data_IF_185635703038
#
_entry.id   IF_185635703038
#
_cell.length_a   1.000
_cell.length_b   1.000
_cell.length_c   1.000
_cell.angle_alpha   90.00
_cell.angle_beta   90.00
_cell.angle_gamma   90.00
#
_symmetry.space_group_name_H-M   'P 1'
#
loop_
_entity.id
_entity.type
_entity.pdbx_description
1 polymer ?
#
# COMPACT_ATOMS: atom_id res chain seq x y z
N UNK A 1 8.29 10.81 9.55
CA UNK A 1 9.45 10.29 10.29
C UNK A 1 8.97 8.72 10.47
N UNK A 2 9.79 7.63 10.19
CA UNK A 2 9.65 6.53 10.29
C UNK A 2 8.84 5.75 11.35
N UNK A 3 7.77 4.64 11.10
CA UNK A 3 7.13 4.21 12.55
C UNK A 3 8.10 3.62 13.47
N UNK A 4 7.98 3.70 14.97
CA UNK A 4 8.57 3.03 15.82
C UNK A 4 8.70 1.43 15.04
N UNK A 5 10.14 0.89 15.68
CA UNK A 5 10.35 -0.64 15.02
C UNK A 5 9.18 -1.73 15.18
N UNK A 6 8.61 -1.46 16.68
CA UNK A 6 7.48 -2.77 16.97
C UNK A 6 6.27 -2.20 16.30
N UNK A 7 6.09 -0.93 15.31
CA UNK A 7 4.91 -1.03 14.49
C UNK A 7 5.02 -2.08 13.26
N UNK A 8 6.19 -2.59 12.93
CA UNK A 8 6.48 -2.93 11.95
C UNK A 8 5.88 -4.85 12.43
N UNK A 9 5.60 -4.87 13.47
CA UNK A 9 5.39 -6.41 13.91
C UNK A 9 4.28 -6.89 14.12
N UNK A 10 3.13 -5.65 13.56
CA UNK A 10 1.75 -5.97 13.39
C UNK A 10 1.48 -7.14 12.21
N UNK A 11 0.55 -8.22 12.87
CA UNK A 11 -0.06 -9.03 12.09
C UNK A 11 -1.21 -8.29 11.73
N UNK A 12 -1.84 -8.20 12.07
CA UNK A 12 -2.85 -6.61 11.12
C UNK A 12 -3.10 -6.80 10.00
N UNK A 13 -4.27 -6.82 9.07
CA UNK A 13 -4.19 -6.35 7.89
C UNK A 13 -3.49 -4.74 7.55
N UNK A 14 -3.32 -4.11 6.69
CA UNK A 14 -2.37 -3.02 6.80
C UNK A 14 -1.67 -2.41 7.69
N UNK A 15 -1.26 -3.42 9.51
CA UNK A 15 -0.92 -2.77 10.08
C UNK A 15 -1.68 -1.65 11.14
N UNK A 16 -3.40 -1.63 10.80
CA UNK A 16 -3.82 -0.91 11.35
C UNK A 16 -4.04 -0.48 12.65
N UNK A 17 -3.53 -1.42 13.46
CA UNK A 17 -3.60 -0.94 15.06
C UNK A 17 -2.11 -0.56 15.57
N UNK A 18 -1.13 -0.67 14.57
CA UNK A 18 0.44 0.03 15.00
C UNK A 18 0.30 1.32 13.51
N UNK A 19 -0.01 1.74 12.55
CA UNK A 19 0.36 2.55 11.50
C UNK A 19 -0.87 3.40 11.48
N UNK A 20 -0.50 4.84 11.05
CA UNK A 20 -1.23 5.33 10.03
C UNK A 20 -1.64 4.83 8.82
N UNK A 21 -2.70 5.22 7.59
CA UNK A 21 -2.74 4.62 6.40
C UNK A 21 -1.26 5.33 5.59
N UNK A 22 -0.77 6.69 6.47
CA UNK A 22 0.09 7.16 5.31
C UNK A 22 1.19 6.40 5.94
N UNK A 23 2.07 6.25 6.94
CA UNK A 23 2.90 5.54 7.22
C UNK A 23 3.27 3.77 6.70
N UNK A 24 1.59 3.05 6.60
CA UNK A 24 2.04 1.60 5.83
C UNK A 24 2.12 2.31 4.67
N UNK A 25 1.41 3.37 3.77
CA UNK A 25 1.55 3.23 2.57
C UNK A 25 2.99 3.66 2.28
N UNK A 26 3.85 4.60 2.53
CA UNK A 26 5.14 4.36 2.54
C UNK A 26 6.03 3.71 2.85
N UNK A 27 6.00 2.94 3.83
CA UNK A 27 6.71 2.41 5.17
C UNK A 27 6.63 0.95 4.93
N UNK A 28 5.55 0.13 4.56
CA UNK A 28 5.38 -0.57 4.51
C UNK A 28 4.90 -1.13 2.63
N UNK A 29 4.12 -0.67 2.10
CA UNK A 29 3.74 -1.03 0.61
C UNK A 29 4.47 -0.67 -0.65
N UNK A 30 4.96 0.53 -0.31
CA UNK A 30 5.92 0.98 -1.53
C UNK A 30 7.11 -0.02 -1.22
N UNK A 31 7.88 0.28 0.06
CA UNK A 31 9.47 -0.62 -0.19
C UNK A 31 9.13 -2.27 -0.32
N UNK A 32 7.72 -2.91 0.00
CA UNK A 32 8.31 -4.42 -0.09
C UNK A 32 7.48 -4.13 -1.88
N UNK A 33 6.99 -3.41 -2.70
CA UNK A 33 6.54 -3.34 -4.03
C UNK A 33 7.74 -2.92 -4.83
N UNK A 34 8.99 -2.37 -4.42
CA UNK A 34 10.51 -1.81 -4.92
C UNK A 34 11.20 -3.23 -5.05
N UNK A 35 11.23 -3.66 -3.62
CA UNK A 35 11.92 -5.29 -3.51
C UNK A 35 11.55 -6.30 -3.96
N UNK A 36 10.34 -6.19 -4.66
CA UNK A 36 9.57 -7.40 -5.58
C UNK A 36 10.09 -7.28 -6.88
N UNK A 37 10.20 -5.67 -7.00
CA UNK A 37 10.82 -5.46 -8.47
C UNK A 37 12.33 -5.56 -9.01
N UNK A 38 13.32 -5.36 -7.93
CA UNK A 38 14.50 -5.67 -7.47
C UNK A 38 15.02 -6.60 -7.69
N UNK A 39 14.14 -7.67 -6.97
CA UNK A 39 14.86 -9.40 -7.00
C UNK A 39 13.74 -10.19 -8.09
N UNK A 40 12.91 -9.36 -9.06
CA UNK A 40 12.52 -9.74 -10.47
C UNK A 40 11.55 -11.34 -9.60
N UNK A 41 11.00 -10.62 -8.53
CA UNK A 41 9.77 -11.60 -7.98
C UNK A 41 8.63 -11.53 -8.85
N UNK A 42 7.80 -12.70 -8.74
CA UNK A 42 6.57 -12.95 -8.95
C UNK A 42 6.07 -11.29 -8.58
N UNK A 43 4.91 -10.62 -9.03
CA UNK A 43 4.42 -9.39 -8.38
C UNK A 43 2.76 -10.16 -7.47
N UNK A 44 2.54 -9.68 -7.34
CA UNK A 44 0.91 -9.89 -6.13
C UNK A 44 0.25 -9.38 -7.68
N UNK A 45 -0.47 -10.51 -8.22
CA UNK A 45 -1.87 -10.26 -8.36
C UNK A 45 -2.75 -10.39 -7.57
N UNK A 46 -3.90 -9.79 -7.63
CA UNK A 46 -5.13 -9.47 -6.47
C UNK A 46 -4.41 -8.99 -5.26
N UNK A 47 -4.41 -7.70 -6.10
CA UNK A 47 -4.11 -6.82 -4.93
C UNK A 47 -5.77 -5.54 -5.09
N UNK A 48 -6.32 -4.80 -3.88
CA UNK A 48 -6.62 -3.96 -3.57
C UNK A 48 -6.37 -3.00 -2.53
N UNK A 49 -5.93 -2.00 -2.16
CA UNK A 49 -5.90 -0.89 -1.15
C UNK A 49 -6.51 -0.07 -1.30
N UNK A 50 -6.55 0.97 -2.40
CA UNK A 50 -7.21 1.99 -3.01
C UNK A 50 -8.83 2.09 -2.11
N UNK A 51 -9.58 0.87 -1.44
CA UNK A 51 -10.46 1.48 -0.67
C UNK A 51 -10.21 1.77 0.23
N UNK A 52 -9.17 0.99 1.04
CA UNK A 52 -8.65 0.89 2.19
C UNK A 52 -8.17 2.41 2.48
N UNK A 53 -7.07 2.68 1.43
CA UNK A 53 -6.90 4.22 1.64
C UNK A 53 -7.73 5.29 1.45
N UNK A 54 -9.04 5.21 0.77
CA UNK A 54 -10.39 5.91 0.63
C UNK A 54 -10.65 6.08 2.19
N UNK A 55 -11.02 5.06 2.35
CA UNK A 55 -11.81 5.41 3.93
C UNK A 55 -10.71 5.43 5.07
N UNK A 56 -9.76 5.76 5.42
CA UNK A 56 -8.99 6.27 6.13
C UNK A 56 -8.13 7.02 6.04
N UNK A 57 -8.29 7.98 4.78
CA UNK A 57 -7.83 9.22 4.48
C UNK A 57 -8.75 10.11 3.73
N UNK A 58 -10.16 9.68 4.12
CA UNK A 58 -11.30 10.36 3.41
C UNK A 58 -11.14 11.72 3.39
N UNK A 59 -10.47 12.58 4.89
CA UNK A 59 -10.45 13.86 5.02
C UNK A 59 -9.22 14.65 5.15
N UNK A 60 -8.28 13.43 3.67
CA UNK A 60 -7.11 14.46 3.51
C UNK A 60 -7.83 14.97 2.07
N UNK A 61 -7.47 16.14 2.00
CA UNK A 61 -7.89 17.07 0.52
C UNK A 61 -7.10 16.98 -0.69
N UNK A 62 -6.32 15.94 -0.82
CA UNK A 62 -5.33 15.50 -2.31
C UNK A 62 -5.82 14.10 -1.79
N UNK A 63 -6.77 13.41 -1.55
CA UNK A 63 -7.08 11.98 -1.53
C UNK A 63 -6.68 11.63 -2.94
N UNK A 64 -7.53 12.44 -3.73
CA UNK A 64 -7.51 11.88 -5.38
C UNK A 64 -6.27 11.89 -6.36
N UNK A 65 -5.82 12.83 -5.39
CA UNK A 65 -4.55 12.39 -6.53
C UNK A 65 -3.67 11.23 -5.74
N UNK A 66 -3.30 11.33 -4.52
CA UNK A 66 -3.27 10.06 -4.32
C UNK A 66 -3.90 8.70 -4.78
N UNK A 67 -4.99 8.90 -5.02
CA UNK A 67 -5.92 7.41 -5.29
C UNK A 67 -5.62 7.15 -7.41
N UNK A 68 -5.50 7.91 -7.56
CA UNK A 68 -5.46 7.81 -8.99
C UNK A 68 -3.94 6.83 -9.29
N UNK A 69 -2.66 7.23 -8.69
CA UNK A 69 -2.03 6.23 -9.04
C UNK A 69 -1.56 4.79 -8.43
N UNK A 70 -2.29 5.02 -7.34
CA UNK A 70 -3.06 3.48 -6.29
C UNK A 70 -4.18 2.68 -7.43
N UNK A 71 -4.84 3.00 -8.19
CA UNK A 71 -5.95 2.20 -8.87
C UNK A 71 -5.29 2.18 -10.43
N UNK A 72 -4.43 2.95 -11.06
CA UNK A 72 -3.31 2.71 -11.84
C UNK A 72 -2.55 1.23 -11.46
N UNK A 73 -1.88 1.45 -10.54
CA UNK A 73 -1.03 0.08 -10.11
C UNK A 73 -2.06 -0.99 -10.01
N UNK A 74 -2.65 -1.17 -9.19
CA UNK A 74 -3.72 -2.49 -8.86
C UNK A 74 -4.06 -2.98 -10.41
N UNK A 75 -4.80 -1.90 -11.20
CA UNK A 75 -5.41 -2.73 -12.84
C UNK A 75 -4.23 -3.21 -13.60
N UNK A 76 -2.51 -2.46 -13.40
CA UNK A 76 -1.86 -3.36 -13.94
C UNK A 76 -0.93 -4.78 -13.31
N UNK A 77 -1.07 -4.64 -11.78
CA UNK A 77 -0.78 -6.02 -11.30
C UNK A 77 -2.18 -6.50 -11.72
N UNK A 78 -3.12 -6.51 -11.59
CA UNK A 78 -4.88 -7.19 -11.90
C UNK A 78 -4.42 -7.67 -13.28
N UNK A 79 -3.97 -6.63 -14.18
CA UNK A 79 -3.77 -7.38 -16.04
C UNK A 79 -3.01 -8.41 -15.99
N UNK A 80 -1.88 -9.01 -14.97
CA UNK A 80 -0.88 -9.64 -15.42
C UNK A 80 -1.31 -11.35 -15.24
N UNK A 81 -2.53 -11.70 -15.48
CA UNK A 81 -3.20 -12.69 -15.55
C UNK A 81 -2.88 -13.64 -16.82
N UNK A 82 -2.13 -13.38 -17.95
CA UNK A 82 -1.93 -14.07 -18.94
C UNK A 82 -1.59 -15.41 -18.46
#
# INVERSE_FOLDING_TARGET
>A
MPPAAEAFLSEEPFSIDTMSAEEWLQWVFIPRMQALLESGSALPNKIAISPYIEEAMKEFNELQQLLIPLVALEELLNKNQC
#
